data_IF_086265895536
#
_entry.id   IF_086265895536
#
_cell.length_a   1.000
_cell.length_b   1.000
_cell.length_c   1.000
_cell.angle_alpha   90.00
_cell.angle_beta   90.00
_cell.angle_gamma   90.00
#
_symmetry.space_group_name_H-M   'P 1'
#
loop_
_entity.id
_entity.type
_entity.pdbx_description
1 polymer ?
#
# COMPACT_ATOMS: atom_id res chain seq x y z
N UNK A 1 -23.39 -4.68 28.13
CA UNK A 1 -24.06 -5.17 26.72
C UNK A 1 -24.01 -3.62 26.01
N UNK A 2 -22.57 -3.48 25.16
CA UNK A 2 -21.61 -1.99 24.31
C UNK A 2 -22.19 -2.70 22.97
N UNK A 3 -22.52 -2.13 22.29
CA UNK A 3 -22.30 -2.05 20.72
C UNK A 3 -20.91 -2.22 20.29
N UNK A 4 -20.40 -3.65 19.88
CA UNK A 4 -19.37 -3.80 19.09
C UNK A 4 -20.12 -3.90 17.88
N UNK A 5 -20.05 -2.51 16.68
CA UNK A 5 -20.18 -3.49 15.41
C UNK A 5 -20.02 -5.12 15.28
N UNK A 6 -20.82 -5.48 14.36
CA UNK A 6 -20.64 -6.86 13.80
C UNK A 6 -19.45 -6.94 13.09
N UNK A 7 -18.13 -8.06 13.74
CA UNK A 7 -17.44 -7.54 12.59
C UNK A 7 -17.39 -8.12 11.36
N UNK A 8 -16.88 -7.52 10.11
CA UNK A 8 -16.92 -8.14 9.21
C UNK A 8 -16.77 -9.45 8.48
N UNK A 9 -17.97 -10.04 8.07
CA UNK A 9 -17.74 -11.65 7.88
C UNK A 9 -16.89 -12.33 7.08
N UNK A 10 -16.48 -11.51 5.95
CA UNK A 10 -15.41 -11.89 5.08
C UNK A 10 -14.06 -11.73 5.73
N UNK A 11 -14.00 -11.23 7.03
CA UNK A 11 -12.79 -11.22 7.67
C UNK A 11 -12.75 -12.08 9.19
N UNK A 12 -14.11 -12.88 9.60
CA UNK A 12 -14.50 -13.27 10.82
C UNK A 12 -13.80 -14.56 11.05
N UNK A 13 -12.93 -15.29 10.62
CA UNK A 13 -11.44 -15.86 10.81
C UNK A 13 -10.96 -15.45 12.00
N UNK A 14 -10.08 -14.38 10.85
CA UNK A 14 -9.14 -13.46 11.95
C UNK A 14 -9.25 -12.58 12.97
N UNK A 15 -10.51 -12.37 13.01
CA UNK A 15 -11.24 -11.06 13.97
C UNK A 15 -11.09 -12.11 14.99
N UNK A 16 -11.85 -13.17 15.00
CA UNK A 16 -12.29 -14.29 16.27
C UNK A 16 -10.78 -14.50 16.59
N UNK A 17 -9.60 -15.12 16.07
CA UNK A 17 -8.57 -15.19 16.69
C UNK A 17 -7.76 -13.82 17.20
N UNK A 18 -7.93 -12.82 16.95
CA UNK A 18 -7.45 -11.75 17.76
C UNK A 18 -8.37 -11.26 18.71
N UNK A 19 -9.87 -11.33 18.74
CA UNK A 19 -10.25 -11.44 19.81
C UNK A 19 -9.99 -12.58 21.11
N UNK A 20 -9.98 -13.97 20.68
CA UNK A 20 -9.49 -14.65 21.55
C UNK A 20 -8.45 -14.46 22.08
N UNK A 21 -7.37 -13.91 21.48
CA UNK A 21 -6.10 -13.50 22.21
C UNK A 21 -6.28 -12.17 22.89
N UNK A 22 -7.51 -11.50 22.76
CA UNK A 22 -7.25 -10.16 23.35
C UNK A 22 -8.59 -10.35 24.84
N UNK A 23 -9.19 -11.35 24.85
CA UNK A 23 -9.62 -11.59 25.62
C UNK A 23 -8.77 -12.43 27.30
N UNK A 24 -8.03 -12.49 27.07
CA UNK A 24 -7.03 -13.06 28.17
C UNK A 24 -6.04 -12.23 28.79
N UNK A 25 -5.34 -11.44 27.53
CA UNK A 25 -3.73 -10.88 27.88
C UNK A 25 -3.58 -10.33 26.62
N UNK A 26 -3.60 -9.94 25.74
CA UNK A 26 -3.13 -8.87 24.92
C UNK A 26 -4.14 -7.93 24.02
N UNK A 27 -3.32 -6.69 23.92
CA UNK A 27 -4.56 -5.98 23.13
C UNK A 27 -4.48 -6.07 21.30
N UNK A 28 -6.01 -6.59 20.70
CA UNK A 28 -5.99 -7.13 19.43
C UNK A 28 -5.40 -6.34 18.37
N UNK A 29 -5.05 -5.04 18.58
CA UNK A 29 -4.36 -3.58 17.72
C UNK A 29 -3.35 -4.48 17.81
N UNK A 30 -2.76 -3.81 18.97
CA UNK A 30 -1.28 -4.33 19.20
C UNK A 30 -0.47 -5.50 18.57
N UNK A 31 -1.37 -6.90 19.04
CA UNK A 31 -1.50 -8.40 18.35
C UNK A 31 -1.53 -8.24 16.36
N UNK A 32 -2.73 -7.48 16.07
CA UNK A 32 -2.48 -7.07 14.69
C UNK A 32 -1.30 -6.77 13.72
N UNK A 33 -0.32 -5.71 14.46
CA UNK A 33 0.73 -4.71 14.26
C UNK A 33 1.99 -6.10 14.31
N UNK A 34 2.03 -6.81 15.27
CA UNK A 34 2.93 -7.73 15.74
C UNK A 34 2.92 -8.75 14.26
N UNK A 35 1.79 -9.00 14.52
CA UNK A 35 1.57 -10.20 12.97
C UNK A 35 1.82 -9.76 11.81
N UNK A 36 1.24 -8.41 11.24
CA UNK A 36 2.01 -8.00 10.29
C UNK A 36 3.56 -8.26 10.17
N UNK A 37 4.58 -7.67 11.31
CA UNK A 37 5.85 -8.09 11.41
C UNK A 37 6.26 -9.37 11.00
N UNK A 38 5.11 -10.25 11.93
CA UNK A 38 5.49 -11.64 11.78
C UNK A 38 5.23 -12.72 10.32
N UNK A 39 4.43 -12.07 9.58
CA UNK A 39 3.68 -12.27 8.35
C UNK A 39 4.79 -11.58 7.05
N UNK A 40 5.24 -10.40 7.21
CA UNK A 40 6.41 -10.01 6.36
C UNK A 40 7.75 -10.93 6.33
N UNK A 41 8.03 -11.35 8.06
CA UNK A 41 9.34 -12.10 8.17
C UNK A 41 9.18 -13.67 7.18
N UNK A 42 7.75 -13.99 7.34
CA UNK A 42 7.41 -15.84 6.60
C UNK A 42 7.70 -15.56 5.33
N UNK A 43 7.50 -14.82 4.70
CA UNK A 43 7.68 -14.18 3.00
C UNK A 43 9.08 -13.60 2.81
N UNK A 44 9.53 -13.17 3.95
CA UNK A 44 11.22 -12.77 3.15
C UNK A 44 12.13 -14.20 2.49
N UNK A 45 12.74 -14.00 1.97
CA UNK A 45 13.28 -15.21 1.28
C UNK A 45 14.28 -15.64 1.97
N UNK A 46 15.35 -15.08 2.95
CA UNK A 46 15.95 -15.75 4.00
C UNK A 46 15.57 -15.90 5.12
N UNK A 47 13.79 -15.62 5.73
CA UNK A 47 13.45 -15.46 6.99
C UNK A 47 14.07 -13.93 7.91
N UNK A 48 13.37 -13.91 9.07
CA UNK A 48 13.15 -12.75 9.50
C UNK A 48 13.68 -13.71 11.07
N UNK A 49 15.38 -14.13 11.51
CA UNK A 49 14.99 -14.95 12.63
C UNK A 49 15.68 -14.12 14.21
N UNK A 50 15.52 -13.03 13.85
CA UNK A 50 15.66 -11.75 15.33
C UNK A 50 14.17 -11.25 15.38
N UNK A 51 13.07 -11.23 14.68
CA UNK A 51 11.79 -10.96 15.13
C UNK A 51 11.10 -12.19 15.11
N UNK A 52 11.61 -13.63 14.78
CA UNK A 52 11.05 -14.49 15.15
C UNK A 52 11.13 -14.96 16.64
N UNK A 53 12.38 -14.91 16.82
CA UNK A 53 12.90 -14.54 18.71
C UNK A 53 12.24 -13.80 19.44
N UNK A 54 12.35 -12.46 19.13
CA UNK A 54 11.02 -11.18 19.49
C UNK A 54 9.61 -11.80 20.10
N UNK A 55 9.28 -12.31 18.55
CA UNK A 55 7.65 -12.68 18.82
C UNK A 55 7.54 -13.90 19.63
N UNK A 56 8.50 -15.26 19.51
CA UNK A 56 8.14 -16.35 20.37
C UNK A 56 8.76 -15.82 21.90
N UNK A 57 9.88 -14.58 22.28
CA UNK A 57 9.63 -14.06 23.57
C UNK A 57 8.34 -13.50 24.11
N UNK A 58 7.65 -12.62 22.98
CA UNK A 58 6.32 -11.97 23.31
C UNK A 58 5.17 -13.07 23.70
N UNK A 59 5.61 -13.82 22.89
CA UNK A 59 4.09 -14.52 23.13
C UNK A 59 3.87 -15.64 23.72
N UNK A 60 4.89 -16.26 23.60
CA UNK A 60 5.27 -17.97 24.55
C UNK A 60 4.42 -18.75 23.76
N UNK A 61 3.76 -19.27 24.77
CA UNK A 61 2.74 -20.81 24.25
C UNK A 61 1.69 -19.75 23.27
N UNK A 62 1.89 -18.59 22.97
CA UNK A 62 0.45 -18.27 22.06
C UNK A 62 1.13 -17.85 20.84
N UNK A 63 2.19 -18.39 21.08
CA UNK A 63 2.90 -17.79 19.49
C UNK A 63 2.72 -18.62 18.28
N UNK A 64 2.13 -19.80 18.58
CA UNK A 64 1.41 -20.67 17.75
C UNK A 64 0.08 -19.63 17.33
N UNK A 65 -0.67 -18.96 17.94
CA UNK A 65 -1.48 -17.81 17.20
C UNK A 65 -1.16 -17.23 16.18
N UNK A 66 -0.02 -16.96 15.86
CA UNK A 66 0.67 -16.28 14.58
C UNK A 66 0.43 -16.90 13.43
N UNK A 67 0.84 -18.29 13.99
CA UNK A 67 0.92 -19.32 12.54
C UNK A 67 -1.01 -19.05 12.57
N UNK A 68 -1.39 -19.40 13.18
CA UNK A 68 -3.14 -19.69 13.29
C UNK A 68 -3.74 -18.80 12.55
N UNK A 69 -2.95 -17.18 12.53
CA UNK A 69 -3.66 -16.62 12.02
C UNK A 69 -3.25 -16.00 10.54
N UNK A 70 -1.73 -16.25 10.35
CA UNK A 70 -1.58 -16.57 9.10
C UNK A 70 -2.11 -17.25 8.21
N UNK A 71 -2.70 -18.57 8.62
CA UNK A 71 -3.37 -19.73 8.30
C UNK A 71 -4.57 -19.15 7.83
N UNK A 72 -5.46 -18.46 8.56
CA UNK A 72 -6.69 -17.83 8.31
C UNK A 72 -7.03 -16.98 7.56
N UNK A 73 -5.98 -15.75 7.46
CA UNK A 73 -5.83 -15.11 6.10
C UNK A 73 -5.61 -15.63 5.09
N UNK A 74 -4.93 -16.72 5.17
CA UNK A 74 -4.31 -17.47 3.29
C UNK A 74 -6.20 -17.93 3.06
N UNK A 75 -6.89 -18.53 4.07
CA UNK A 75 -8.16 -19.09 3.78
C UNK A 75 -8.99 -18.20 3.44
N UNK A 76 -9.03 -16.89 4.38
CA UNK A 76 -9.68 -15.67 3.50
C UNK A 76 -9.58 -15.49 2.04
N UNK A 77 -8.10 -15.61 1.78
CA UNK A 77 -7.71 -15.16 0.38
C UNK A 77 -8.41 -15.92 -0.23
N UNK A 78 -8.10 -16.90 -0.35
CA UNK A 78 -8.82 -17.86 -1.42
C UNK A 78 -9.68 -17.80 -1.35
N UNK A 79 -10.86 -17.75 -0.51
CA UNK A 79 -12.06 -17.75 -0.50
C UNK A 79 -12.96 -16.55 -1.26
N UNK A 80 -11.85 -15.39 -0.86
CA UNK A 80 -12.98 -14.36 -1.42
C UNK A 80 -12.25 -13.48 -2.88
N UNK A 81 -10.94 -13.99 -3.10
CA UNK A 81 -10.72 -14.12 -4.46
C UNK A 81 -11.02 -15.14 -5.11
N UNK A 82 -11.92 -14.77 -6.27
CA UNK A 82 -12.33 -15.52 -7.32
C UNK A 82 -11.12 -15.76 -8.40
N UNK A 83 -11.35 -16.94 -9.08
CA UNK A 83 -10.83 -17.53 -10.34
C UNK A 83 -10.65 -16.50 -11.34
N UNK A 84 -11.68 -15.49 -12.18
CA UNK A 84 -12.11 -14.44 -12.99
C UNK A 84 -11.33 -13.88 -13.37
N UNK A 85 -9.82 -13.93 -12.83
CA UNK A 85 -8.71 -12.89 -13.14
C UNK A 85 -9.30 -11.38 -12.63
N UNK A 86 -9.92 -10.87 -12.29
CA UNK A 86 -10.37 -9.81 -12.03
C UNK A 86 -10.86 -9.44 -11.07
N UNK A 87 -11.15 -10.50 -9.83
CA UNK A 87 -11.23 -10.21 -8.39
C UNK A 87 -10.19 -10.11 -7.71
N UNK A 88 -10.13 -8.93 -6.83
CA UNK A 88 -9.22 -8.68 -5.89
C UNK A 88 -9.80 -8.62 -4.34
N UNK A 89 -9.11 -8.62 -3.14
CA UNK A 89 -9.83 -8.63 -1.75
C UNK A 89 -8.77 -8.13 -1.07
N UNK A 90 -9.30 -6.95 0.06
CA UNK A 90 -8.15 -6.41 0.70
C UNK A 90 -8.49 -7.00 2.41
N UNK A 91 -8.32 -7.87 2.70
CA UNK A 91 -8.66 -8.26 4.36
C UNK A 91 -8.19 -7.92 5.35
N UNK A 92 -6.58 -7.37 4.97
CA UNK A 92 -5.40 -6.16 5.61
C UNK A 92 -6.04 -5.35 6.57
N UNK A 93 -6.46 -4.36 5.36
CA UNK A 93 -7.30 -3.18 5.56
C UNK A 93 -8.42 -3.51 5.92
N UNK A 94 -9.34 -3.99 5.83
CA UNK A 94 -10.85 -4.62 5.93
C UNK A 94 -10.57 -4.75 7.64
N UNK A 95 -9.05 -5.56 8.14
CA UNK A 95 -9.11 -5.85 9.89
C UNK A 95 -8.81 -4.69 10.19
N UNK A 96 -7.88 -3.74 9.86
CA UNK A 96 -6.78 -2.48 10.06
C UNK A 96 -7.81 -1.64 10.78
N UNK A 97 -9.36 -1.10 9.49
CA UNK A 97 -10.23 -0.86 9.90
C UNK A 97 -11.35 -0.84 11.43
N UNK A 98 -11.39 -2.12 10.93
CA UNK A 98 -12.61 -2.67 12.34
C UNK A 98 -11.77 -2.12 13.54
N UNK A 99 -10.40 -2.59 13.54
CA UNK A 99 -9.50 -2.42 14.91
C UNK A 99 -9.39 -1.39 15.29
N UNK A 100 -9.13 -0.17 14.63
CA UNK A 100 -9.70 1.33 14.40
C UNK A 100 -10.08 1.68 15.28
N UNK A 101 -11.46 0.97 14.26
CA UNK A 101 -12.56 1.88 14.79
C UNK A 101 -13.16 1.42 16.27
N UNK A 102 -12.79 0.13 16.36
CA UNK A 102 -13.13 -0.28 18.19
C UNK A 102 -11.90 0.20 19.09
N UNK A 103 -11.13 1.02 19.04
CA UNK A 103 -9.60 1.27 20.15
C UNK A 103 -9.55 2.57 20.47
N UNK A 104 -9.79 2.16 21.61
CA UNK A 104 -9.95 4.08 22.67
C UNK A 104 -8.39 4.85 22.16
N UNK A 105 -7.34 4.06 21.58
CA UNK A 105 -6.12 4.35 21.12
C UNK A 105 -6.02 4.97 19.91
N UNK A 106 -5.25 6.19 19.71
CA UNK A 106 -5.26 7.16 18.48
C UNK A 106 -4.59 6.33 17.31
N UNK A 107 -5.02 4.89 16.88
CA UNK A 107 -4.85 4.31 15.65
C UNK A 107 -5.53 5.76 14.58
N UNK A 108 -4.39 6.09 13.90
CA UNK A 108 -4.87 7.36 13.27
C UNK A 108 -6.52 6.89 12.70
N UNK A 109 -7.04 7.89 12.10
CA UNK A 109 -8.64 7.17 11.62
C UNK A 109 -8.71 7.00 10.48
N UNK A 110 -7.87 6.34 9.68
CA UNK A 110 -7.68 6.36 8.41
C UNK A 110 -7.95 5.11 7.96
N UNK A 111 -9.29 6.22 6.34
CA UNK A 111 -10.23 4.70 5.93
C UNK A 111 -9.31 4.93 4.60
N UNK A 112 -8.76 3.22 4.19
CA UNK A 112 -9.00 3.55 2.86
C UNK A 112 -9.99 3.69 1.95
N UNK A 113 -9.64 4.04 1.12
CA UNK A 113 -10.32 4.22 -0.23
C UNK A 113 -11.51 2.91 -0.66
N UNK A 114 -12.90 3.19 -0.67
CA UNK A 114 -13.28 1.93 -1.03
C UNK A 114 -13.14 1.06 -2.26
N UNK A 115 -13.31 -0.13 -2.43
CA UNK A 115 -13.21 -1.36 -3.44
C UNK A 115 -13.86 -0.64 -4.88
N UNK A 116 -14.99 0.21 -4.63
CA UNK A 116 -15.46 1.12 -5.68
C UNK A 116 -14.67 1.95 -6.01
N UNK A 117 -14.37 2.49 -5.54
CA UNK A 117 -13.50 3.61 -5.83
C UNK A 117 -12.51 3.69 -6.72
N UNK A 118 -11.85 2.25 -6.00
CA UNK A 118 -10.15 1.98 -6.63
C UNK A 118 -10.44 1.18 -7.77
N UNK A 119 -11.58 0.54 -8.46
CA UNK A 119 -12.10 -0.13 -9.64
C UNK A 119 -12.44 0.89 -10.47
N UNK A 120 -13.47 2.20 -10.15
CA UNK A 120 -13.48 3.28 -11.26
C UNK A 120 -12.30 3.97 -11.28
N UNK A 121 -11.28 4.77 -10.34
CA UNK A 121 -10.30 5.01 -10.92
C UNK A 121 -9.08 4.49 -11.28
N UNK A 122 -9.14 2.96 -11.40
CA UNK A 122 -8.39 2.04 -12.43
C UNK A 122 -8.85 2.16 -14.07
N UNK A 123 -10.66 2.01 -13.99
CA UNK A 123 -10.94 2.04 -15.21
C UNK A 123 -10.85 3.94 -16.02
N UNK A 124 -10.75 4.34 -15.56
CA UNK A 124 -10.43 6.07 -15.32
C UNK A 124 -9.08 6.15 -16.18
N UNK A 125 -8.37 5.72 -15.59
CA UNK A 125 -6.40 5.70 -15.60
C UNK A 125 -5.75 4.77 -16.88
N UNK A 126 -7.06 4.19 -17.34
CA UNK A 126 -6.83 3.35 -18.42
C UNK A 126 -7.51 2.86 -19.43
N UNK A 127 -6.88 2.86 -20.89
CA UNK A 127 -7.91 3.08 -22.40
C UNK A 127 -7.93 1.35 -22.33
N UNK A 128 -9.32 1.75 -22.69
CA UNK A 128 -9.64 0.31 -22.98
C UNK A 128 -9.29 -0.57 -24.44
N UNK A 129 -9.03 0.60 -25.07
CA UNK A 129 -8.51 0.36 -26.67
C UNK A 129 -7.00 -0.13 -26.45
N UNK A 130 -6.61 0.25 -25.54
CA UNK A 130 -4.70 0.02 -25.39
C UNK A 130 -4.45 -1.03 -24.19
N UNK A 131 -3.82 -2.23 -24.25
CA UNK A 131 -3.97 -3.16 -23.15
C UNK A 131 -2.57 -2.48 -22.14
N UNK A 132 -2.79 -1.91 -20.91
CA UNK A 132 -2.03 -1.50 -20.25
C UNK A 132 -0.78 -2.83 -19.17
N UNK A 133 0.42 -2.86 -19.93
CA UNK A 133 1.42 -4.11 -19.99
C UNK A 133 3.06 -3.46 -20.21
N UNK A 134 4.30 -4.07 -19.05
CA UNK A 134 4.99 -3.63 -19.22
C UNK A 134 5.35 -2.32 -18.45
N UNK A 135 4.28 -1.48 -17.65
CA UNK A 135 4.40 -0.47 -17.38
C UNK A 135 4.77 -0.05 -16.10
N UNK A 136 5.48 1.54 -15.36
CA UNK A 136 5.89 1.30 -14.06
C UNK A 136 4.14 2.37 -13.52
N UNK A 137 4.10 1.85 -12.58
CA UNK A 137 2.55 2.27 -11.88
C UNK A 137 3.40 2.60 -10.57
N UNK A 138 2.59 3.81 -10.01
CA UNK A 138 3.09 4.22 -8.56
C UNK A 138 2.17 5.48 -7.92
N UNK A 139 1.52 4.80 -6.96
CA UNK A 139 0.52 4.97 -5.56
C UNK A 139 1.66 5.83 -4.17
N UNK A 140 1.71 6.92 -4.21
CA UNK A 140 2.40 8.01 -3.40
C UNK A 140 2.13 7.76 -2.59
N UNK A 141 0.94 7.67 -1.86
CA UNK A 141 -0.04 7.34 -0.51
C UNK A 141 -0.89 6.12 -0.65
N UNK A 142 -0.11 5.02 -0.25
CA UNK A 142 -0.76 3.92 -1.03
C UNK A 142 -1.64 3.28 0.22
N UNK A 143 -1.92 3.28 1.39
CA UNK A 143 -2.20 2.71 2.25
C UNK A 143 -2.17 1.76 2.47
N UNK A 144 -3.31 0.43 2.99
CA UNK A 144 -3.53 -0.67 2.29
C UNK A 144 -3.26 -1.28 1.20
N UNK A 145 -2.76 -0.77 -0.12
CA UNK A 145 -2.70 -1.05 -1.61
C UNK A 145 -3.70 -0.98 -2.58
N UNK A 146 -5.21 -0.83 -2.04
CA UNK A 146 -6.73 -1.12 -2.85
C UNK A 146 -6.32 -0.74 -4.28
N UNK A 147 -5.53 0.32 -4.30
CA UNK A 147 -5.88 0.81 -5.39
C UNK A 147 -4.70 0.52 -6.44
N UNK A 148 -3.53 -0.21 -5.89
CA UNK A 148 -2.72 -1.12 -6.74
C UNK A 148 -3.20 -2.26 -7.11
N UNK A 149 -3.73 -3.31 -6.42
CA UNK A 149 -4.60 -4.75 -6.25
C UNK A 149 -5.58 -4.20 -7.26
N UNK A 150 -6.32 -3.60 -7.20
CA UNK A 150 -7.55 -3.07 -8.61
C UNK A 150 -6.64 -2.89 -9.71
N UNK A 151 -5.77 -2.26 -10.21
CA UNK A 151 -5.24 -2.23 -11.04
C UNK A 151 -4.42 -3.53 -11.58
N UNK A 152 -3.67 -4.33 -10.51
CA UNK A 152 -3.12 -5.08 -11.18
C UNK A 152 -3.71 -6.45 -11.89
N UNK A 153 -5.58 -6.52 -10.64
CA UNK A 153 -6.02 -7.31 -10.79
C UNK A 153 -6.74 -7.00 -12.86
N UNK A 154 -7.15 -5.78 -13.10
CA UNK A 154 -7.95 -5.31 -14.17
C UNK A 154 -6.58 -5.55 -15.39
N UNK A 155 -4.98 -5.13 -14.88
CA UNK A 155 -4.20 -5.27 -15.99
C UNK A 155 -3.10 -5.71 -15.15
N UNK A 156 -2.76 -6.85 -15.52
CA UNK A 156 -1.64 -7.56 -14.94
C UNK A 156 -0.45 -7.68 -15.96
N UNK A 157 0.60 -7.83 -15.13
CA UNK A 157 1.99 -7.44 -16.03
C UNK A 157 2.43 -6.09 -16.10
N UNK A 158 1.85 -5.52 -15.04
CA UNK A 158 2.66 -4.56 -14.80
C UNK A 158 4.15 -4.36 -13.30
N UNK A 159 4.92 -3.53 -13.51
CA UNK A 159 5.76 -3.23 -12.48
C UNK A 159 4.73 -2.07 -11.48
N UNK A 160 4.53 -2.41 -10.47
CA UNK A 160 3.70 -1.57 -9.44
C UNK A 160 4.83 -1.20 -8.00
N UNK A 161 4.56 0.52 -8.15
CA UNK A 161 5.26 0.87 -6.99
C UNK A 161 4.52 1.86 -5.55
N UNK A 162 4.27 1.18 -4.51
CA UNK A 162 3.68 1.38 -3.44
C UNK A 162 4.32 2.73 -2.51
N UNK A 163 4.26 3.79 -2.06
CA UNK A 163 4.95 4.52 -0.69
C UNK A 163 3.96 4.93 0.17
N UNK A 164 4.45 5.03 1.05
CA UNK A 164 3.67 4.83 2.68
C UNK A 164 4.28 5.79 4.23
N UNK A 165 3.94 6.68 4.50
CA UNK A 165 4.44 7.42 5.79
C UNK A 165 4.14 6.17 7.02
N UNK A 166 3.10 5.50 6.63
CA UNK A 166 2.90 4.69 7.97
C UNK A 166 3.90 3.03 7.55
N UNK A 167 4.60 2.56 8.89
CA UNK A 167 4.82 1.79 8.47
C UNK A 167 4.08 0.57 8.72
N UNK A 168 2.81 0.89 8.97
CA UNK A 168 1.75 -0.96 9.19
C UNK A 168 1.12 -0.40 7.68
N UNK A 169 1.57 0.79 7.04
CA UNK A 169 0.34 0.62 5.72
C UNK A 169 1.26 0.17 4.87
N UNK A 170 2.70 0.60 4.87
CA UNK A 170 3.83 0.13 3.81
C UNK A 170 3.70 -1.72 4.04
N UNK A 171 3.98 -1.86 5.02
CA UNK A 171 4.13 -3.76 5.14
C UNK A 171 2.44 -4.41 4.35
N UNK A 172 1.32 -3.70 5.33
CA UNK A 172 0.27 -4.37 4.89
C UNK A 172 0.12 -4.33 3.03
N UNK A 173 0.26 -3.09 2.53
CA UNK A 173 -0.04 -2.99 1.12
C UNK A 173 1.40 -4.46 0.33
N UNK A 174 2.38 -4.60 1.45
CA UNK A 174 3.85 -5.37 0.74
C UNK A 174 2.80 -6.75 0.80
N UNK A 175 2.34 -7.35 1.83
CA UNK A 175 1.88 -8.61 1.90
C UNK A 175 0.55 -8.67 1.05
N UNK A 176 -0.20 -7.77 0.89
CA UNK A 176 -1.45 -7.89 -0.46
C UNK A 176 -0.38 -7.68 -1.21
N UNK A 177 -0.14 -7.32 -2.24
CA UNK A 177 0.83 -7.28 -3.46
C UNK A 177 1.39 -8.76 -3.53
N UNK A 178 1.89 -9.33 -2.21
CA UNK A 178 2.78 -10.79 -3.02
C UNK A 178 1.97 -11.63 -2.73
N UNK A 179 0.55 -11.31 -2.27
CA UNK A 179 -0.73 -12.40 -2.44
C UNK A 179 -0.90 -12.79 -3.30
N UNK A 180 -1.70 -10.93 -4.29
CA UNK A 180 -2.52 -11.09 -5.48
C UNK A 180 -1.15 -11.10 -6.84
N UNK A 181 -0.07 -11.33 -6.37
CA UNK A 181 1.01 -11.93 -7.37
C UNK A 181 1.63 -10.55 -8.08
N UNK A 182 1.53 -9.53 -7.58
CA UNK A 182 1.79 -8.39 -7.96
C UNK A 182 3.56 -8.37 -7.97
N UNK A 183 3.63 -7.69 -9.18
CA UNK A 183 5.60 -7.40 -9.09
C UNK A 183 6.06 -5.99 -8.75
N UNK A 184 6.23 -5.61 -8.35
CA UNK A 184 7.04 -4.40 -7.53
C UNK A 184 8.10 -3.96 -6.38
N UNK A 185 7.32 -2.50 -6.19
CA UNK A 185 8.23 -2.24 -4.74
C UNK A 185 7.39 -1.52 -3.56
N UNK A 186 7.43 -1.45 -2.59
CA UNK A 186 6.68 -0.72 -1.63
C UNK A 186 7.69 -0.32 -0.69
N UNK A 187 7.69 1.20 -0.36
CA UNK A 187 8.55 1.58 0.41
C UNK A 187 7.85 2.58 1.50
N UNK A 188 8.45 2.46 2.60
CA UNK A 188 8.26 3.38 4.31
C UNK A 188 8.90 4.07 3.97
N UNK A 189 8.48 6.01 3.18
CA UNK A 189 8.94 7.23 3.78
C UNK A 189 7.89 7.97 3.28
N UNK A 190 8.19 9.49 3.43
CA UNK A 190 7.62 10.89 3.47
C UNK A 190 7.63 10.85 1.37
N UNK A 191 6.91 10.54 0.53
CA UNK A 191 7.10 10.66 -0.29
C UNK A 191 7.24 12.04 -0.92
N UNK A 192 6.63 13.12 0.08
CA UNK A 192 7.25 14.65 -0.14
C UNK A 192 8.57 15.04 -0.11
N UNK A 193 9.45 14.26 0.56
CA UNK A 193 10.95 14.56 1.21
C UNK A 193 11.45 13.32 0.54
N UNK A 194 13.17 13.72 0.43
CA UNK A 194 14.02 13.37 -0.60
C UNK A 194 14.91 12.36 0.84
N UNK A 195 15.00 12.43 1.76
CA UNK A 195 16.08 12.06 2.57
C UNK A 195 14.83 11.46 3.85
N UNK A 196 13.71 11.38 4.10
CA UNK A 196 13.27 9.88 5.03
C UNK A 196 12.90 9.12 4.41
N UNK A 197 13.78 8.17 4.14
CA UNK A 197 13.86 7.01 3.88
C UNK A 197 14.12 5.74 5.72
N UNK A 198 12.77 4.84 5.14
CA UNK A 198 12.31 3.70 6.64
C UNK A 198 13.47 2.73 6.19
N UNK A 199 12.66 1.94 5.40
CA UNK A 199 12.62 0.59 4.82
C UNK A 199 11.78 0.41 3.17
N UNK A 200 11.97 -0.65 2.40
CA UNK A 200 11.26 -0.99 1.53
C UNK A 200 11.77 -2.40 1.43
N UNK A 201 10.39 -2.99 0.54
CA UNK A 201 10.88 -4.22 -0.05
C UNK A 201 10.46 -4.22 -1.94
N UNK A 202 11.25 -5.13 -2.27
CA UNK A 202 10.52 -5.89 -3.78
C UNK A 202 10.31 -7.24 -3.02
N UNK A 203 8.74 -6.68 -4.25
CA UNK A 203 7.55 -7.95 -4.29
C UNK A 203 7.98 -8.81 -5.13
N UNK A 204 7.67 -10.23 -5.01
CA UNK A 204 7.77 -11.43 -5.80
C UNK A 204 8.54 -11.25 -7.33
N UNK A 205 10.08 -10.46 -7.05
CA UNK A 205 10.94 -10.38 -8.18
C UNK A 205 11.38 -11.98 -8.69
N UNK A 206 11.09 -12.74 -8.29
CA UNK A 206 11.43 -13.92 -9.13
C UNK A 206 10.40 -14.67 -10.41
N UNK A 207 9.29 -14.15 -10.04
CA UNK A 207 8.31 -14.39 -10.69
C UNK A 207 8.55 -13.99 -12.25
N UNK A 208 8.93 -13.27 -12.09
CA UNK A 208 9.99 -12.22 -13.67
C UNK A 208 10.81 -13.67 -14.23
N UNK A 209 10.98 -14.20 -13.74
CA UNK A 209 12.50 -15.21 -14.05
C UNK A 209 11.87 -16.61 -14.04
N UNK A 210 10.42 -16.83 -14.24
CA UNK A 210 9.70 -18.20 -14.52
C UNK A 210 9.97 -18.81 -13.04
N UNK A 211 10.16 -18.37 -11.84
CA UNK A 211 9.81 -19.23 -10.48
C UNK A 211 8.69 -19.32 -10.53
N UNK A 212 8.64 -20.37 -9.14
CA UNK A 212 6.91 -20.59 -8.76
C UNK A 212 6.32 -19.22 -8.49
N UNK A 213 4.93 -19.14 -8.96
CA UNK A 213 4.16 -18.57 -8.08
C UNK A 213 3.83 -18.26 -6.66
N UNK A 214 5.37 -18.78 -6.04
CA UNK A 214 4.66 -18.66 -4.22
C UNK A 214 5.39 -17.01 -4.02
N UNK A 215 4.18 -16.52 -3.28
CA UNK A 215 4.13 -15.06 -2.21
C UNK A 215 6.03 -15.10 -1.82
N UNK A 216 6.92 -14.28 -2.37
CA UNK A 216 7.96 -13.53 -1.52
C UNK A 216 8.79 -12.35 -1.08
N UNK A 217 9.32 -11.79 -0.57
CA UNK A 217 9.66 -10.18 -0.76
C UNK A 217 11.37 -11.06 -0.32
N UNK A 218 11.98 -9.52 -1.26
CA UNK A 218 12.96 -9.13 -0.73
C UNK A 218 13.28 -7.74 -0.29
N UNK A 219 14.08 -7.53 1.08
CA UNK A 219 14.66 -6.28 1.49
C UNK A 219 15.25 -5.78 0.49
N UNK A 220 14.96 -3.80 0.47
CA UNK A 220 15.67 -2.87 -0.33
C UNK A 220 16.38 -2.00 0.12
N UNK A 221 17.46 -1.52 -0.30
CA UNK A 221 17.77 -0.55 0.09
C UNK A 221 17.43 1.04 -0.20
N UNK A 222 17.51 2.23 -0.18
CA UNK A 222 17.21 3.34 -0.44
C UNK A 222 17.28 3.39 -2.51
N UNK A 223 18.90 2.89 -2.47
CA UNK A 223 19.09 3.28 -3.73
C UNK A 223 18.54 2.29 -4.73
N UNK A 224 18.15 1.12 -4.05
CA UNK A 224 17.37 0.20 -5.03
C UNK A 224 15.78 0.63 -5.52
N UNK A 225 15.20 1.80 -4.69
CA UNK A 225 14.13 2.03 -5.01
C UNK A 225 13.90 2.71 -5.28
N UNK A 226 13.01 2.23 -6.60
CA UNK A 226 12.83 2.91 -7.95
C UNK A 226 11.91 4.36 -7.77
N UNK A 227 10.93 4.28 -6.82
CA UNK A 227 10.45 5.77 -6.59
C UNK A 227 11.61 6.77 -6.00
N UNK A 228 12.38 6.47 -5.51
CA UNK A 228 13.38 7.38 -4.71
C UNK A 228 14.15 7.57 -5.75
N UNK A 229 15.04 6.78 -6.96
CA UNK A 229 15.66 7.37 -7.97
C UNK A 229 14.81 8.26 -9.01
N UNK A 230 13.67 7.88 -8.76
CA UNK A 230 12.53 8.56 -10.49
C UNK A 230 12.53 10.14 -9.18
N UNK A 231 12.38 10.35 -8.17
CA UNK A 231 12.47 11.52 -7.18
C UNK A 231 13.95 12.06 -6.72
N UNK A 232 14.77 11.46 -7.13
CA UNK A 232 15.94 12.26 -7.48
C UNK A 232 16.49 13.10 -8.50
N UNK A 233 16.34 11.94 -9.89
CA UNK A 233 15.97 12.41 -11.12
C UNK A 233 15.10 14.04 -11.23
N UNK A 234 14.06 13.97 -10.96
CA UNK A 234 12.80 15.18 -10.78
C UNK A 234 13.97 16.13 -9.91
N UNK A 235 14.20 15.83 -8.99
CA UNK A 235 15.20 17.40 -8.21
C UNK A 235 16.17 17.69 -8.59
N UNK A 236 17.02 16.91 -9.32
CA UNK A 236 18.25 17.12 -10.22
C UNK A 236 17.71 18.30 -11.60
N UNK A 237 16.76 17.51 -12.20
CA UNK A 237 15.98 18.16 -13.30
C UNK A 237 15.69 20.03 -12.80
N UNK A 238 14.63 19.60 -11.74
CA UNK A 238 14.20 20.86 -11.29
C UNK A 238 15.59 21.70 -10.41
N UNK A 239 16.55 21.74 -10.12
CA UNK A 239 17.41 22.18 -10.16
C UNK A 239 18.25 22.83 -11.14
N UNK A 240 18.57 22.38 -11.98
CA UNK A 240 19.01 22.53 -13.49
C UNK A 240 18.20 24.02 -13.61
N UNK A 241 16.78 23.41 -14.04
CA UNK A 241 15.70 24.22 -14.68
C UNK A 241 16.02 25.80 -13.82
N UNK A 242 16.00 25.83 -12.28
CA UNK A 242 16.54 27.24 -11.55
C UNK A 242 17.65 27.81 -12.02
N UNK A 243 18.93 27.23 -12.76
CA UNK A 243 19.91 27.86 -12.67
C UNK A 243 19.73 28.26 -14.11
N UNK A 244 18.68 27.73 -15.11
CA UNK A 244 18.30 28.53 -16.36
C UNK A 244 17.92 30.19 -15.71
N UNK A 245 18.65 31.26 -16.53
CA UNK A 245 18.17 32.32 -16.73
C UNK A 245 16.60 32.24 -16.73
N UNK A 246 16.21 32.80 -16.02
CA UNK A 246 14.32 33.31 -16.01
C UNK A 246 14.46 33.93 -17.41
N UNK A 247 13.51 33.43 -18.35
CA UNK A 247 13.18 34.01 -19.68
C UNK A 247 12.40 35.60 -18.95
N UNK A 248 12.98 36.81 -19.51
CA UNK A 248 12.79 37.89 -19.54
C UNK A 248 11.05 37.74 -19.68
N UNK A 249 10.37 38.06 -19.34
CA UNK A 249 8.73 37.95 -19.32
C UNK A 249 8.48 39.30 -20.02
N UNK A 250 8.24 39.96 -20.79
CA UNK A 250 7.58 40.78 -21.88
C UNK A 250 7.03 42.15 -20.76
N UNK A 251 7.02 42.93 -20.24
CA UNK A 251 5.88 43.51 -19.01
C UNK A 251 4.47 43.72 -19.93
N UNK A 252 3.52 43.22 -19.19
CA UNK A 252 2.42 43.45 -19.95
C UNK A 252 1.93 44.48 -20.70
N UNK A 253 0.81 44.18 -21.63
CA UNK A 253 1.01 45.08 -22.51
C UNK A 253 -0.41 46.11 -21.77
N UNK A 254 -0.33 48.02 -21.35
CA UNK A 254 -1.16 48.53 -20.59
C UNK A 254 -1.72 48.60 -22.39
N UNK A 255 -2.88 47.94 -21.87
CA UNK A 255 -4.20 48.86 -23.16
C UNK A 255 -4.56 49.82 -22.18
N UNK A 256 -4.44 50.68 -22.29
CA UNK A 256 -4.91 51.81 -22.11
C UNK A 256 -6.61 51.52 -22.33
N UNK A 257 -7.86 51.55 -21.72
CA UNK A 257 -8.92 51.94 -22.62
C UNK A 257 -9.41 53.21 -23.13
N UNK A 258 -9.17 52.55 -24.89
CA UNK A 258 -9.62 54.53 -25.35
C UNK A 258 -11.19 54.25 -24.96
N UNK A 259 -11.59 55.45 -23.74
CA UNK A 259 -13.09 55.48 -23.76
C UNK A 259 -13.50 56.49 -24.69
N UNK A 260 -13.98 55.86 -25.57
CA UNK A 260 -14.85 56.16 -27.07
C UNK A 260 -15.80 56.32 -25.99
N UNK A 261 -16.43 57.94 -26.00
CA UNK A 261 -17.74 58.03 -25.28
C UNK A 261 -18.63 57.44 -26.61
N UNK A 262 -19.95 56.79 -27.01
CA UNK A 262 -20.32 56.38 -27.72
C UNK A 262 -21.56 57.70 -27.94
N UNK A 263 -21.74 58.41 -28.49
CA UNK A 263 -22.96 59.08 -28.86
C UNK A 263 -24.19 58.43 -29.74
N UNK A 264 -24.84 58.29 -28.43
CA UNK A 264 -26.01 57.64 -29.15
C UNK A 264 -27.03 59.14 -29.20
N UNK A 265 -27.36 59.04 -30.75
CA UNK A 265 -28.26 60.33 -31.71
C UNK A 265 -27.12 60.54 -32.34
#
# INVERSE_FOLDING_TARGET
MGYMMDAPRSVGPMIKILRDMGQYRYDPADVFRDWIDYSVGCFLVHGDREMAERMLAKYKADYVQLGNLLRAWMEVMDKEIADDGRSWFDALGTVYEYLASSSKRQWLGQFFTPPDVCDLMTQINTDPAQPMRGKRINDPAVGSGRTLLSFNAYHPGNYVCGEDLDPICAKMTVLNMAMHGCQGQVCCQDSLRTDDWRFGYEVNPLHATGGPPIPHLLPITKEQSVAWQVMQSLVREAADRKAEPKVVVPPPIEVKPKVGQLSLF
#
